data_IF_316113472599
#
_entry.id   IF_316113472599
#
_cell.length_a   1.000
_cell.length_b   1.000
_cell.length_c   1.000
_cell.angle_alpha   90.00
_cell.angle_beta   90.00
_cell.angle_gamma   90.00
#
_symmetry.space_group_name_H-M   'P 1'
#
loop_
_entity.id
_entity.type
_entity.pdbx_description
1 polymer ?
#
# COMPACT_ATOMS: atom_id res chain seq x y z
N UNK A 1 -0.52 -25.14 7.29
CA UNK A 1 0.14 -23.77 7.90
C UNK A 1 1.66 -24.22 7.74
N UNK A 2 1.98 -25.23 8.85
CA UNK A 2 3.06 -25.51 9.13
C UNK A 2 4.29 -25.77 7.95
N UNK A 3 3.82 -27.03 7.24
CA UNK A 3 4.27 -27.15 5.86
C UNK A 3 4.47 -25.42 4.80
N UNK A 4 3.71 -25.22 4.72
CA UNK A 4 3.18 -23.49 3.85
C UNK A 4 4.60 -22.77 4.90
N UNK A 5 4.42 -22.35 5.76
CA UNK A 5 5.47 -21.59 7.04
C UNK A 5 7.37 -22.02 6.13
N UNK A 6 7.51 -23.66 6.03
CA UNK A 6 8.80 -24.05 5.43
C UNK A 6 9.02 -24.28 4.60
N UNK A 7 7.60 -24.01 3.17
CA UNK A 7 7.91 -23.66 2.24
C UNK A 7 8.01 -21.83 1.68
N UNK A 8 7.81 -20.94 2.49
CA UNK A 8 7.77 -19.79 2.44
C UNK A 8 8.94 -19.44 2.46
N UNK A 9 9.67 -19.84 3.74
CA UNK A 9 10.45 -19.40 4.33
C UNK A 9 12.35 -20.01 3.73
N UNK A 10 11.64 -21.24 2.65
CA UNK A 10 13.14 -21.70 2.01
C UNK A 10 12.72 -21.59 0.35
N UNK A 11 12.02 -20.83 -0.26
CA UNK A 11 12.07 -20.03 -1.73
C UNK A 11 12.68 -18.29 -1.25
N UNK A 12 13.30 -18.16 -1.64
CA UNK A 12 13.31 -16.37 -1.45
C UNK A 12 12.66 -15.71 -2.65
N UNK A 13 12.05 -16.52 -3.08
CA UNK A 13 11.07 -15.64 -3.83
C UNK A 13 9.65 -15.15 -3.19
N UNK A 14 9.43 -16.81 -2.88
CA UNK A 14 7.94 -15.95 -1.76
C UNK A 14 8.69 -15.67 -0.49
N UNK A 15 9.11 -15.35 0.08
CA UNK A 15 9.77 -14.60 1.01
C UNK A 15 9.73 -13.36 0.72
N UNK A 16 10.43 -12.90 -0.55
CA UNK A 16 10.56 -11.75 -1.05
C UNK A 16 8.93 -11.06 -1.22
N UNK A 17 7.80 -11.81 -2.39
CA UNK A 17 6.87 -11.57 -2.38
C UNK A 17 5.73 -11.47 -1.20
N UNK A 18 6.09 -12.35 0.02
CA UNK A 18 5.57 -12.13 0.67
C UNK A 18 5.95 -10.61 1.73
N UNK A 19 7.30 -10.40 1.66
CA UNK A 19 7.62 -8.99 2.46
C UNK A 19 6.92 -7.69 1.20
N UNK A 20 6.78 -7.77 0.24
CA UNK A 20 6.49 -6.87 -0.51
C UNK A 20 5.17 -6.80 -0.69
N UNK A 21 4.26 -7.66 -0.16
CA UNK A 21 2.99 -7.86 -0.18
C UNK A 21 2.53 -7.18 1.47
N UNK A 22 3.45 -7.80 2.83
CA UNK A 22 3.44 -7.03 3.85
C UNK A 22 3.70 -5.37 3.71
N UNK A 23 5.11 -5.28 3.29
CA UNK A 23 4.92 -3.78 3.63
C UNK A 23 4.18 -2.97 2.74
N UNK A 24 3.91 -2.99 1.41
CA UNK A 24 2.42 -1.72 0.82
C UNK A 24 1.62 -2.08 1.34
N UNK A 25 0.95 -3.21 1.75
CA UNK A 25 -0.50 -3.39 2.71
C UNK A 25 -0.03 -2.57 4.22
N UNK A 26 0.62 -3.25 4.73
CA UNK A 26 1.21 -2.13 6.01
C UNK A 26 1.25 -0.18 5.86
N UNK A 27 1.85 0.48 4.87
CA UNK A 27 1.67 1.60 4.10
C UNK A 27 0.11 1.73 4.07
N UNK A 28 -0.35 1.06 3.51
CA UNK A 28 -2.02 1.33 3.06
C UNK A 28 -2.75 1.72 4.05
N UNK A 29 -2.43 0.48 5.15
CA UNK A 29 -2.97 0.66 6.51
C UNK A 29 -2.70 1.75 7.04
N UNK A 30 -1.88 2.26 7.42
CA UNK A 30 -1.77 4.04 7.89
C UNK A 30 -1.94 4.58 6.92
N UNK A 31 -1.51 4.98 6.04
CA UNK A 31 -2.57 5.23 5.06
C UNK A 31 -4.35 5.97 5.78
N UNK A 32 -4.97 4.32 5.89
CA UNK A 32 -5.98 4.41 5.88
C UNK A 32 -6.65 5.03 7.33
N UNK A 33 -5.89 4.72 8.48
CA UNK A 33 -5.39 5.46 9.50
C UNK A 33 -5.61 7.13 9.83
N UNK A 34 -4.35 7.72 9.40
CA UNK A 34 -3.88 9.09 8.85
C UNK A 34 -4.62 9.92 7.95
N UNK A 35 -5.56 9.51 7.05
CA UNK A 35 -5.36 10.33 5.85
C UNK A 35 -6.81 11.33 6.26
N UNK A 36 -7.56 10.77 7.14
CA UNK A 36 -8.41 11.68 7.89
C UNK A 36 -8.17 13.06 8.34
N UNK A 37 -7.81 12.04 10.05
CA UNK A 37 -6.70 13.44 11.04
C UNK A 37 -5.75 14.11 10.29
N UNK A 38 -5.44 13.47 9.32
CA UNK A 38 -4.39 14.30 8.62
C UNK A 38 -4.41 15.76 7.43
N UNK A 39 -5.70 15.61 6.95
CA UNK A 39 -6.65 15.97 6.13
C UNK A 39 -7.13 17.48 7.04
N UNK A 40 -8.23 16.51 8.01
CA UNK A 40 -8.80 17.53 8.95
C UNK A 40 -7.97 17.94 9.80
N UNK A 41 -6.43 18.41 10.14
CA UNK A 41 -5.76 19.17 10.68
C UNK A 41 -5.15 20.24 9.95
N UNK A 42 -5.57 20.13 8.63
CA UNK A 42 -4.70 21.22 7.46
C UNK A 42 -6.13 21.74 6.72
N UNK A 43 -7.54 21.31 7.16
CA UNK A 43 -8.81 21.73 5.85
C UNK A 43 -9.05 23.39 7.08
N UNK A 44 -9.13 24.10 5.74
CA UNK A 44 -9.52 25.61 6.34
C UNK A 44 -10.51 25.83 6.78
N UNK A 45 -11.73 24.41 6.40
CA UNK A 45 -13.30 23.74 6.78
C UNK A 45 -13.29 22.59 7.16
N UNK A 46 -14.81 22.44 7.13
CA UNK A 46 -15.20 21.01 7.70
C UNK A 46 -15.25 20.53 5.98
N UNK A 47 -14.36 19.43 6.39
CA UNK A 47 -14.67 18.46 5.22
C UNK A 47 -15.56 17.71 4.92
N UNK A 48 -15.76 17.42 3.56
CA UNK A 48 -16.95 16.17 3.17
C UNK A 48 -16.17 14.95 2.81
N UNK A 49 -16.55 14.32 4.15
CA UNK A 49 -15.48 12.96 3.80
C UNK A 49 -16.11 12.20 2.81
N UNK A 50 -16.99 12.03 2.81
CA UNK A 50 -17.57 11.55 1.61
C UNK A 50 -17.39 11.22 0.47
N UNK A 51 -17.26 12.88 -0.19
CA UNK A 51 -16.85 13.36 -1.54
C UNK A 51 -15.59 12.85 -1.26
N UNK A 52 -14.40 13.18 -0.24
CA UNK A 52 -12.91 13.31 -0.48
C UNK A 52 -12.89 11.54 -0.37
N UNK A 53 -13.05 10.65 0.32
CA UNK A 53 -13.40 9.20 0.25
C UNK A 53 -13.65 8.72 -1.24
N UNK A 54 -15.14 9.27 -1.83
CA UNK A 54 -15.35 8.82 -2.95
C UNK A 54 -14.19 9.05 -4.31
N UNK A 55 -13.83 10.57 -4.41
CA UNK A 55 -13.26 10.43 -5.28
C UNK A 55 -11.59 9.88 -5.19
N UNK A 56 -10.91 9.45 -3.62
CA UNK A 56 -10.14 8.11 -4.03
C UNK A 56 -10.20 6.79 -4.34
N UNK A 57 -11.54 7.10 -4.31
CA UNK A 57 -12.33 5.38 -4.99
C UNK A 57 -12.17 5.75 -6.32
N UNK A 58 -12.32 6.89 -7.17
CA UNK A 58 -12.26 6.80 -8.33
C UNK A 58 -11.02 6.91 -9.09
N UNK A 59 -10.15 7.69 -8.04
CA UNK A 59 -8.41 7.32 -8.62
C UNK A 59 -7.90 6.05 -8.83
N UNK A 60 -8.40 4.99 -7.18
CA UNK A 60 -8.46 3.66 -7.41
C UNK A 60 -8.70 2.76 -8.66
N UNK A 61 -10.00 3.32 -9.55
CA UNK A 61 -10.49 2.88 -10.29
C UNK A 61 -9.66 3.06 -11.43
N UNK A 62 -9.42 4.66 -11.76
CA UNK A 62 -8.70 4.76 -12.70
C UNK A 62 -7.16 3.88 -13.24
N UNK A 63 -6.56 4.15 -11.53
CA UNK A 63 -5.44 2.96 -11.73
C UNK A 63 -5.31 1.93 -11.96
N UNK A 64 -6.08 1.06 -11.11
CA UNK A 64 -6.92 0.00 -12.31
C UNK A 64 -6.91 -0.30 -13.74
N UNK A 65 -7.50 0.42 -14.40
CA UNK A 65 -7.81 0.80 -15.78
C UNK A 65 -6.47 1.32 -16.38
N UNK A 66 -5.52 1.70 -15.65
CA UNK A 66 -4.27 1.98 -16.30
C UNK A 66 -3.45 1.23 -16.61
N UNK A 67 -3.55 0.31 -14.95
CA UNK A 67 -2.64 -1.11 -15.24
C UNK A 67 -2.64 -1.73 -16.56
N UNK A 68 -3.67 -2.00 -17.00
CA UNK A 68 -4.16 -2.86 -18.63
C UNK A 68 -3.03 -2.21 -19.20
N UNK A 69 -3.40 -0.69 -19.71
CA UNK A 69 -2.17 0.04 -20.98
C UNK A 69 -0.47 0.02 -20.32
N UNK A 70 -0.08 -0.08 -18.75
CA UNK A 70 0.93 -0.12 -18.60
C UNK A 70 1.43 -1.89 -18.97
N UNK A 71 0.43 -2.82 -18.34
CA UNK A 71 0.74 -4.10 -18.55
C UNK A 71 1.48 -4.51 -20.17
N UNK A 72 0.96 -3.65 -21.01
CA UNK A 72 1.60 -3.68 -22.84
C UNK A 72 2.72 -3.10 -22.98
N UNK A 73 3.66 -2.55 -21.90
CA UNK A 73 4.70 -1.80 -21.70
C UNK A 73 6.07 -2.08 -20.65
N UNK A 74 5.45 -2.44 -19.62
CA UNK A 74 6.30 -2.71 -18.27
C UNK A 74 5.60 -3.97 -17.98
N UNK A 75 6.48 -4.94 -17.48
CA UNK A 75 6.49 -6.17 -16.73
C UNK A 75 5.82 -6.32 -15.29
N UNK A 76 4.83 -7.02 -14.81
CA UNK A 76 4.64 -6.99 -13.46
C UNK A 76 5.43 -6.42 -12.13
N UNK A 77 6.69 -6.75 -12.40
CA UNK A 77 8.01 -6.09 -11.74
C UNK A 77 8.06 -4.83 -11.37
N UNK A 78 8.12 -4.28 -12.86
CA UNK A 78 8.41 -3.23 -13.19
C UNK A 78 6.95 -2.09 -12.99
N UNK A 79 6.01 -2.73 -13.06
CA UNK A 79 4.85 -2.06 -12.65
C UNK A 79 5.04 -1.69 -11.06
N UNK A 80 5.00 -2.89 -10.27
CA UNK A 80 5.42 -2.75 -8.23
C UNK A 80 6.71 -1.59 -8.26
N UNK A 81 7.82 -1.90 -8.75
CA UNK A 81 8.40 -0.65 -8.46
C UNK A 81 8.36 0.97 -9.25
N UNK A 82 7.62 1.00 -10.22
CA UNK A 82 7.07 2.52 -9.77
C UNK A 82 5.35 3.18 -8.68
N UNK A 83 5.08 1.78 -8.66
CA UNK A 83 4.22 1.64 -7.60
C UNK A 83 4.59 2.24 -5.91
N UNK A 84 5.46 1.69 -5.82
CA UNK A 84 6.37 1.53 -4.75
C UNK A 84 6.93 3.00 -4.65
N UNK A 85 8.16 3.47 -6.02
CA UNK A 85 8.61 4.44 -5.56
C UNK A 85 7.50 6.15 -5.67
N UNK A 86 6.24 6.18 -6.02
CA UNK A 86 5.46 6.56 -6.92
C UNK A 86 5.17 6.57 -5.52
N UNK A 87 4.45 5.71 -4.57
CA UNK A 87 4.03 6.08 -3.68
C UNK A 87 4.41 6.09 -1.96
N UNK A 88 5.66 6.10 -2.14
CA UNK A 88 6.86 6.60 -0.95
C UNK A 88 6.96 8.17 -1.11
N UNK A 89 6.78 8.67 -2.32
CA UNK A 89 6.82 9.74 -2.79
C UNK A 89 5.47 10.65 -2.30
N UNK A 90 4.39 10.13 -2.68
CA UNK A 90 3.15 10.69 -1.99
C UNK A 90 3.10 10.22 -0.61
N UNK A 91 3.62 9.06 0.35
CA UNK A 91 3.31 9.14 1.99
C UNK A 91 4.46 10.37 2.48
N UNK A 92 5.65 10.78 1.82
CA UNK A 92 6.49 11.79 2.08
C UNK A 92 6.09 12.94 2.21
N UNK A 93 5.06 13.17 1.32
CA UNK A 93 4.50 14.73 1.18
C UNK A 93 3.80 15.02 2.70
N UNK A 94 3.08 14.69 3.57
CA UNK A 94 2.56 14.75 4.83
C UNK A 94 3.66 15.47 5.62
N UNK A 95 5.05 14.93 5.80
CA UNK A 95 6.39 15.29 6.17
C UNK A 95 7.12 16.80 5.70
N UNK A 96 6.61 17.15 4.66
CA UNK A 96 7.28 18.19 4.40
C UNK A 96 6.28 19.15 3.70
N UNK A 97 4.49 18.85 3.31
CA UNK A 97 3.80 20.08 3.38
C UNK A 97 2.88 20.18 4.46
N UNK A 98 1.91 21.46 4.69
CA UNK A 98 1.33 21.84 5.76
C UNK A 98 0.23 22.14 4.32
N UNK A 99 0.25 22.27 3.64
CA UNK A 99 -1.01 22.43 2.49
C UNK A 99 -2.02 21.41 2.73
N UNK A 100 -3.33 21.76 2.48
CA UNK A 100 -4.72 20.60 2.53
C UNK A 100 -4.48 20.03 0.91
N UNK A 101 -4.69 21.03 0.05
CA UNK A 101 -4.58 20.95 -1.43
C UNK A 101 -3.45 19.62 -1.62
N UNK A 102 -2.12 20.19 -1.58
CA UNK A 102 -1.18 19.32 -1.51
C UNK A 102 -1.29 17.64 -1.27
N UNK A 103 -1.66 17.27 0.21
CA UNK A 103 -2.00 16.89 0.91
C UNK A 103 -3.36 15.50 -0.10
N UNK A 104 -3.92 16.63 -0.38
CA UNK A 104 -5.57 15.85 -1.08
C UNK A 104 -4.71 15.34 -2.11
N UNK A 105 -3.97 15.70 -3.03
CA UNK A 105 -3.11 15.49 -4.23
C UNK A 105 -2.72 13.58 -4.08
N UNK A 106 -1.79 14.24 -3.32
CA UNK A 106 -0.69 12.90 -3.06
C UNK A 106 -1.42 11.86 -2.90
N UNK A 107 -2.69 12.04 -1.62
CA UNK A 107 -3.82 10.56 -1.34
C UNK A 107 -4.25 10.11 -2.23
N UNK A 108 -4.74 11.16 -3.15
CA UNK A 108 -5.77 10.89 -4.70
C UNK A 108 -4.90 10.39 -5.50
N UNK A 109 -3.47 10.46 -5.27
CA UNK A 109 -2.67 10.00 -6.34
C UNK A 109 -1.88 8.38 -5.77
N UNK A 110 -1.96 8.16 -4.34
CA UNK A 110 -1.56 7.40 -4.15
C UNK A 110 -2.64 6.01 -4.30
N UNK A 111 -4.02 6.52 -4.31
CA UNK A 111 -4.94 5.35 -4.43
C UNK A 111 -4.94 5.28 -5.55
N UNK A 112 -4.73 6.08 -6.74
CA UNK A 112 -4.72 5.65 -7.98
C UNK A 112 -3.14 4.51 -8.42
N UNK A 113 -2.11 4.50 -7.63
CA UNK A 113 -0.94 3.67 -7.44
C UNK A 113 -1.75 2.66 -6.92
N UNK A 114 -1.94 2.78 -5.51
CA UNK A 114 -2.74 1.13 -4.83
C UNK A 114 -3.81 0.77 -6.40
N UNK A 115 -4.63 1.06 -7.08
CA UNK A 115 -5.40 0.49 -8.13
C UNK A 115 -4.61 -0.08 -9.16
N UNK A 116 -2.93 0.56 -9.43
CA UNK A 116 -2.24 -0.52 -10.29
C UNK A 116 -1.34 -2.19 -9.34
N UNK A 117 -1.37 -1.56 -8.20
CA UNK A 117 -0.83 -2.49 -7.02
C UNK A 117 -1.62 -3.91 -7.21
N UNK A 118 -2.64 -3.75 -7.52
CA UNK A 118 -3.47 -4.68 -6.99
C UNK A 118 -3.62 -5.99 -8.28
N UNK A 119 -3.57 -5.65 -9.57
CA UNK A 119 -3.02 -6.55 -10.38
C UNK A 119 -1.75 -7.07 -10.32
N UNK A 120 -1.02 -6.22 -10.36
CA UNK A 120 0.28 -6.45 -10.78
C UNK A 120 1.01 -7.87 -9.71
N UNK A 121 0.49 -7.44 -8.38
CA UNK A 121 0.84 -8.02 -7.59
C UNK A 121 -0.01 -9.45 -7.38
N UNK A 122 -1.40 -9.33 -8.26
CA UNK A 122 -1.81 -10.43 -8.30
C UNK A 122 -1.46 -11.99 -9.49
N UNK A 123 -1.25 -10.71 -10.53
CA UNK A 123 -0.17 -11.37 -11.80
C UNK A 123 0.83 -12.08 -11.05
N UNK A 124 1.88 -11.48 -10.43
CA UNK A 124 2.80 -12.36 -9.82
C UNK A 124 2.78 -13.44 -8.88
N UNK A 125 1.58 -13.15 -8.00
CA UNK A 125 1.27 -14.20 -7.14
C UNK A 125 0.65 -15.58 -8.18
N UNK A 126 0.15 -15.60 -9.46
CA UNK A 126 -0.04 -15.88 -10.10
C UNK A 126 0.87 -17.04 -10.61
N UNK A 127 1.69 -16.48 -10.95
CA UNK A 127 3.18 -17.18 -11.71
C UNK A 127 4.12 -17.72 -10.50
N UNK A 128 4.29 -17.16 -9.40
CA UNK A 128 5.35 -17.76 -8.50
C UNK A 128 4.30 -18.51 -7.36
N UNK A 129 3.18 -18.86 -7.80
CA UNK A 129 2.52 -19.71 -6.23
C UNK A 129 1.83 -20.59 -7.07
N UNK A 130 2.09 -22.32 -6.84
CA UNK A 130 1.17 -23.08 -7.34
C UNK A 130 -0.21 -22.96 -7.07
N UNK A 131 -1.37 -23.22 -7.63
CA UNK A 131 -2.54 -23.43 -7.34
C UNK A 131 -3.26 -23.90 -5.97
N UNK A 132 -2.56 -25.57 -5.85
CA UNK A 132 -3.04 -26.51 -4.86
C UNK A 132 -2.19 -25.48 -3.72
N UNK A 133 -1.29 -24.80 -3.56
CA UNK A 133 -0.35 -23.93 -2.35
C UNK A 133 -0.86 -22.76 -1.88
N UNK A 134 -1.53 -22.02 -2.83
CA UNK A 134 -2.21 -20.27 -3.15
C UNK A 134 -3.00 -20.32 -1.70
N UNK A 135 -3.60 -21.33 -1.47
CA UNK A 135 -4.74 -20.59 -0.25
C UNK A 135 -3.54 -20.79 1.29
N UNK A 136 -3.11 -21.41 1.21
CA UNK A 136 -2.56 -21.92 2.53
C UNK A 136 -0.49 -20.86 2.54
N UNK A 137 -0.39 -20.13 1.44
CA UNK A 137 1.11 -19.64 1.09
C UNK A 137 -0.06 -18.10 1.68
N UNK A 138 -0.84 -17.57 1.11
CA UNK A 138 -1.45 -16.34 1.61
C UNK A 138 -1.91 -16.72 2.99
N UNK A 139 -2.38 -17.61 3.41
CA UNK A 139 -2.66 -17.30 5.05
C UNK A 139 -1.66 -17.07 5.59
N UNK A 140 -0.40 -17.22 5.35
CA UNK A 140 1.20 -16.91 6.27
C UNK A 140 1.25 -15.83 5.60
N UNK A 141 1.21 -15.18 4.41
CA UNK A 141 1.46 -13.80 4.31
C UNK A 141 0.53 -12.99 5.09
N UNK A 142 -0.95 -13.46 4.99
CA UNK A 142 -1.67 -12.23 6.16
C UNK A 142 -0.96 -12.57 7.32
N UNK A 143 -0.43 -13.87 8.33
CA UNK A 143 -0.27 -13.81 9.76
C UNK A 143 0.75 -12.71 9.72
N UNK A 144 2.02 -12.68 8.81
CA UNK A 144 3.05 -11.58 8.50
C UNK A 144 2.69 -9.92 9.13
N UNK A 145 1.56 -10.07 7.56
CA UNK A 145 1.05 -8.73 7.51
C UNK A 145 0.04 -8.11 8.63
N UNK A 146 -0.45 -8.73 9.49
CA UNK A 146 -1.64 -8.68 9.98
C UNK A 146 -0.49 -8.37 11.61
N UNK A 147 0.32 -9.01 11.81
CA UNK A 147 1.40 -8.85 12.93
C UNK A 147 2.12 -7.19 12.65
N UNK A 148 2.62 -7.04 11.25
CA UNK A 148 3.32 -5.90 11.21
C UNK A 148 2.00 -4.88 11.32
N UNK A 149 0.95 -4.79 10.71
CA UNK A 149 0.09 -3.73 11.08
C UNK A 149 -0.34 -3.43 12.30
N UNK A 150 -0.15 -4.42 13.39
CA UNK A 150 -0.94 -4.17 14.69
C UNK A 150 0.82 -3.50 15.06
N UNK A 151 1.72 -3.63 15.01
CA UNK A 151 2.54 -3.42 15.78
C UNK A 151 2.94 -1.84 15.06
N UNK A 152 2.89 -1.61 13.97
CA UNK A 152 2.92 -0.34 13.06
C UNK A 152 1.91 0.90 14.34
N UNK A 153 0.45 -0.09 13.83
CA UNK A 153 -0.74 1.02 14.43
C UNK A 153 -0.45 1.07 15.85
N UNK A 154 0.24 -0.16 16.81
CA UNK A 154 0.50 0.63 17.86
C UNK A 154 1.20 1.44 17.96
N UNK A 155 2.59 1.25 17.81
CA UNK A 155 3.71 2.66 17.56
C UNK A 155 3.17 3.79 17.26
N UNK A 156 2.06 3.76 16.15
CA UNK A 156 1.61 4.96 15.86
C UNK A 156 1.05 5.74 16.78
N UNK A 157 0.61 4.59 17.18
CA UNK A 157 -0.39 5.54 18.60
C UNK A 157 0.43 6.75 19.86
N UNK A 158 1.79 6.44 19.22
CA UNK A 158 2.57 7.08 20.57
C UNK A 158 3.46 8.32 19.38
N UNK A 159 3.44 8.20 18.41
CA UNK A 159 4.65 8.91 17.57
C UNK A 159 3.62 9.92 16.86
N UNK A 160 3.96 11.21 16.74
CA UNK A 160 4.10 12.23 16.38
C UNK A 160 3.81 11.29 14.28
N UNK A 161 2.55 12.55 13.76
CA UNK A 161 2.40 12.22 12.85
C UNK A 161 3.24 12.33 11.51
N UNK A 162 4.45 13.19 11.37
CA UNK A 162 5.70 13.01 10.68
C UNK A 162 6.38 11.99 10.64
N UNK A 163 6.85 12.01 12.57
CA UNK A 163 7.41 9.89 11.67
C UNK A 163 6.71 8.72 11.42
N UNK A 164 5.19 9.03 11.55
CA UNK A 164 4.58 7.55 11.50
C UNK A 164 4.93 7.77 9.83
N UNK A 165 4.36 8.76 8.68
CA UNK A 165 4.29 9.07 7.30
C UNK A 165 5.84 8.53 7.15
N UNK A 166 7.09 9.20 7.96
CA UNK A 166 8.40 8.28 7.39
C UNK A 166 8.66 7.08 7.72
N UNK A 167 7.64 6.28 8.54
CA UNK A 167 7.92 5.06 8.82
C UNK A 167 6.99 4.29 7.50
N UNK A 168 5.70 4.92 6.82
CA UNK A 168 5.39 4.51 5.41
C UNK A 168 6.12 4.18 4.78
N UNK A 169 6.88 5.61 4.33
CA UNK A 169 7.32 5.71 3.26
C UNK A 169 8.70 4.90 2.94
N UNK A 170 9.35 5.35 4.19
CA UNK A 170 10.68 4.22 4.07
C UNK A 170 10.49 2.73 4.18
N UNK A 171 9.28 2.63 4.26
CA UNK A 171 8.34 0.65 4.21
C UNK A 171 8.57 0.26 2.36
N UNK A 172 8.10 1.57 1.96
CA UNK A 172 7.65 1.47 0.80
C UNK A 172 9.26 1.67 -0.58
#
# INVERSE_FOLDING_TARGET
>A
LWRSWRTVTSSRTLLCLGLINALYETALYVFVFMWTPSLELRAPRAIPHGLVFSSFMVCKMAGAQLFYVLADILTPIGCLGMVFAGSAVCMAVPIFSRSYEALLVAFALFEGLLGIYWPAIALLRVGEIADAERASTMAVFRVLLNGLVIAVLLAAGAMPEHLVYATAAAAL
#
